data_IF_812692926209
#
_entry.id   IF_812692926209
#
_cell.length_a   1.000
_cell.length_b   1.000
_cell.length_c   1.000
_cell.angle_alpha   90.00
_cell.angle_beta   90.00
_cell.angle_gamma   90.00
#
_symmetry.space_group_name_H-M   'P 1'
#
loop_
_entity.id
_entity.type
_entity.pdbx_description
1 polymer ?
#
# COMPACT_ATOMS: atom_id res chain seq x y z
N UNK A 1 6.22 3.76 -12.52
CA UNK A 1 6.18 3.25 -11.08
C UNK A 1 5.96 2.35 -10.84
N UNK A 2 6.78 1.81 -9.88
CA UNK A 2 6.64 0.22 -9.04
C UNK A 2 5.99 0.45 -8.18
N UNK A 3 4.87 -0.66 -7.64
CA UNK A 3 3.94 -0.30 -6.82
C UNK A 3 3.76 -1.71 -6.34
N UNK A 4 3.89 -2.03 -4.48
CA UNK A 4 4.38 -3.34 -3.85
C UNK A 4 2.70 -3.21 -3.31
N UNK A 5 1.68 -4.24 -3.86
CA UNK A 5 0.64 -4.93 -3.24
C UNK A 5 0.47 -6.00 -1.99
N UNK A 6 0.49 -6.21 -0.78
CA UNK A 6 0.65 -6.85 0.07
C UNK A 6 -0.97 -7.02 0.53
N UNK A 7 -2.01 -8.66 -0.41
CA UNK A 7 -2.99 -8.76 -0.20
C UNK A 7 -2.89 -10.57 -0.31
N UNK A 8 -3.46 -11.22 0.41
CA UNK A 8 -3.68 -12.34 0.05
C UNK A 8 -4.67 -12.74 -0.70
N UNK A 9 -5.97 -12.19 -1.14
CA UNK A 9 -6.67 -12.55 -1.67
C UNK A 9 -6.35 -12.46 -3.53
N UNK A 10 -5.87 -13.60 -4.20
CA UNK A 10 -5.50 -13.74 -5.53
C UNK A 10 -6.01 -12.84 -6.42
N UNK A 11 -7.74 -12.99 -6.70
CA UNK A 11 -8.36 -12.23 -7.69
C UNK A 11 -8.44 -10.55 -7.32
N UNK A 12 -8.22 -10.23 -6.00
CA UNK A 12 -8.34 -8.94 -5.82
C UNK A 12 -6.92 -8.24 -6.22
N UNK A 13 -5.29 -9.04 -6.02
CA UNK A 13 -4.13 -8.73 -6.49
C UNK A 13 -4.22 -8.57 -8.34
N UNK A 14 -5.18 -9.35 -8.55
CA UNK A 14 -5.07 -9.71 -10.29
C UNK A 14 -6.12 -8.26 -10.83
N UNK A 15 -6.58 -8.08 -9.92
CA UNK A 15 -8.15 -6.60 -10.29
C UNK A 15 -6.97 -5.33 -10.24
N UNK A 16 -6.29 -5.57 -8.66
CA UNK A 16 -5.62 -3.94 -8.92
C UNK A 16 -4.15 -4.32 -9.99
N UNK A 17 -4.04 -5.31 -10.36
CA UNK A 17 -2.34 -5.35 -11.30
C UNK A 17 -2.95 -5.03 -12.91
N UNK A 18 -4.27 -5.33 -13.14
CA UNK A 18 -4.92 -5.07 -14.48
C UNK A 18 -5.06 -3.37 -14.37
N UNK A 19 -5.96 -2.64 -13.18
CA UNK A 19 -6.02 -1.61 -13.02
C UNK A 19 -4.96 -0.06 -12.73
N UNK A 20 -3.71 -1.26 -12.26
CA UNK A 20 -2.73 -0.13 -11.98
C UNK A 20 -1.97 -0.11 -13.76
N UNK A 21 -1.91 -1.60 -14.47
CA UNK A 21 -1.24 -1.42 -15.47
C UNK A 21 -1.93 -0.45 -16.51
N UNK A 22 -3.24 -0.18 -16.48
CA UNK A 22 -4.20 0.43 -17.32
C UNK A 22 -3.20 1.88 -17.50
N UNK A 23 -2.86 2.13 -16.36
CA UNK A 23 -2.16 3.34 -15.75
C UNK A 23 -0.86 3.59 -16.36
N UNK A 24 0.31 2.23 -16.64
CA UNK A 24 1.46 2.77 -17.21
C UNK A 24 2.52 1.87 -16.09
N UNK A 25 1.23 1.82 -14.42
CA UNK A 25 2.34 1.22 -13.42
C UNK A 25 2.66 -0.45 -13.69
N UNK A 26 3.67 -0.71 -12.55
CA UNK A 26 3.81 -2.39 -12.89
C UNK A 26 3.47 -2.56 -11.15
N UNK A 27 2.65 -2.96 -11.01
CA UNK A 27 2.54 -3.78 -9.66
C UNK A 27 2.81 -5.23 -9.37
N UNK A 28 3.92 -5.38 -8.44
CA UNK A 28 4.29 -6.73 -7.30
C UNK A 28 2.95 -6.98 -6.43
N UNK A 29 2.86 -8.06 -6.77
CA UNK A 29 1.72 -8.54 -5.69
C UNK A 29 2.49 -9.81 -4.83
N UNK A 30 2.17 -9.71 -3.51
CA UNK A 30 2.50 -10.30 -2.20
C UNK A 30 1.73 -11.01 -1.60
N UNK A 31 1.21 -12.61 -1.32
CA UNK A 31 0.48 -13.18 -1.23
C UNK A 31 0.06 -13.87 0.43
N UNK A 32 0.75 -12.65 0.95
CA UNK A 32 1.12 -12.71 2.74
C UNK A 32 2.22 -12.12 3.31
N UNK A 33 1.67 -11.60 4.48
CA UNK A 33 2.38 -10.79 5.04
C UNK A 33 4.10 -10.36 4.85
N UNK A 34 4.61 -11.80 5.67
CA UNK A 34 6.49 -12.23 5.40
C UNK A 34 7.01 -12.27 3.90
N UNK A 35 6.40 -13.46 3.07
CA UNK A 35 6.89 -12.72 1.63
C UNK A 35 6.99 -10.85 1.26
N UNK A 36 5.53 -10.68 1.77
CA UNK A 36 5.69 -9.11 1.49
C UNK A 36 6.53 -8.21 1.62
N UNK A 37 6.74 -7.97 3.34
CA UNK A 37 7.89 -7.63 4.10
C UNK A 37 8.99 -7.67 3.36
N UNK A 38 9.56 -8.58 3.61
CA UNK A 38 10.90 -9.68 2.78
C UNK A 38 10.91 -8.99 0.93
N UNK A 39 9.90 -8.92 0.66
CA UNK A 39 9.71 -8.33 -1.23
C UNK A 39 10.10 -6.94 -1.28
N UNK A 40 9.37 -6.40 -0.19
CA UNK A 40 9.58 -4.55 -0.06
C UNK A 40 11.08 -4.54 0.49
N UNK A 41 11.77 -5.22 1.51
CA UNK A 41 12.84 -4.58 1.82
C UNK A 41 14.13 -5.33 0.83
N UNK A 42 13.96 -5.68 -0.20
CA UNK A 42 14.57 -6.34 -0.95
C UNK A 42 14.59 -5.29 -2.28
N UNK A 43 13.33 -4.86 -2.21
CA UNK A 43 13.11 -4.43 -3.91
C UNK A 43 12.94 -2.81 -3.70
N UNK A 44 12.79 -2.11 -4.95
CA UNK A 44 12.57 -0.31 -4.45
C UNK A 44 11.61 -0.20 -4.96
N UNK A 45 10.38 0.07 -4.33
CA UNK A 45 8.66 0.16 -4.78
C UNK A 45 8.77 1.83 -4.65
N UNK A 46 8.03 2.59 -5.15
CA UNK A 46 7.51 4.21 -5.45
C UNK A 46 6.33 4.21 -3.94
N UNK A 47 6.21 2.68 -4.02
CA UNK A 47 4.68 3.26 -2.89
C UNK A 47 4.01 1.47 -2.50
N UNK A 48 3.95 1.18 -1.17
CA UNK A 48 3.38 -0.01 -0.66
C UNK A 48 2.08 -0.07 -0.32
N UNK A 49 0.96 -0.79 -0.73
CA UNK A 49 -0.59 -0.76 -0.49
C UNK A 49 -0.19 -1.94 0.43
N UNK A 50 -0.65 -1.88 1.55
CA UNK A 50 -1.19 -3.01 3.09
C UNK A 50 -2.10 -3.37 3.14
N UNK A 51 -3.01 -4.55 3.10
CA UNK A 51 -3.89 -5.03 3.70
C UNK A 51 -3.08 -5.60 5.06
N UNK A 52 -3.98 -4.88 5.72
CA UNK A 52 -4.12 -5.36 7.33
C UNK A 52 -4.84 -6.71 7.79
N UNK A 53 -5.48 -7.27 6.90
CA UNK A 53 -6.72 -8.33 7.45
C UNK A 53 -5.76 -9.69 6.48
N UNK A 54 -4.17 -9.50 6.96
CA UNK A 54 -3.55 -10.78 6.64
C UNK A 54 -3.64 -12.36 7.40
N UNK A 55 -3.25 -13.21 6.96
CA UNK A 55 -3.47 -14.58 7.73
C UNK A 55 -1.93 -14.31 8.56
N UNK A 56 -1.57 -14.90 9.54
CA UNK A 56 -0.33 -14.96 10.34
C UNK A 56 0.22 -13.62 11.03
N UNK A 57 0.44 -12.78 10.01
CA UNK A 57 1.27 -11.64 10.43
C UNK A 57 0.16 -10.59 10.53
N UNK A 58 0.25 -9.96 11.99
CA UNK A 58 -0.37 -8.48 11.73
C UNK A 58 -0.39 -7.20 10.92
N UNK A 59 -0.75 -6.94 10.09
CA UNK A 59 -0.54 -5.86 8.80
C UNK A 59 -0.03 -4.63 9.42
N UNK A 60 -0.26 -4.01 11.25
CA UNK A 60 -0.01 -2.81 11.49
C UNK A 60 1.26 -3.17 11.99
N UNK A 61 1.26 -4.40 12.33
CA UNK A 61 3.12 -4.85 13.13
C UNK A 61 4.50 -5.09 11.20
N UNK A 62 3.88 -5.35 9.92
CA UNK A 62 4.25 -5.01 8.88
C UNK A 62 4.40 -3.77 8.97
N UNK A 63 3.63 -2.42 8.69
CA UNK A 63 3.64 -1.49 8.62
C UNK A 63 4.71 -0.62 9.64
N UNK A 64 4.76 -1.36 10.64
CA UNK A 64 5.73 -0.60 11.55
C UNK A 64 6.88 -1.20 11.67
N UNK A 65 7.48 -2.25 10.48
CA UNK A 65 8.56 -2.63 10.27
C UNK A 65 8.95 -2.40 9.34
N UNK A 66 7.92 -1.67 7.95
CA UNK A 66 8.61 -0.91 7.02
C UNK A 66 8.70 0.20 7.14
N UNK A 67 8.20 1.00 7.98
CA UNK A 67 8.61 2.65 9.06
C UNK A 67 9.42 2.96 9.56
N UNK A 68 10.04 1.98 10.25
CA UNK A 68 11.66 1.32 11.17
C UNK A 68 12.59 0.99 10.27
N UNK A 69 12.75 0.64 9.20
CA UNK A 69 13.99 -0.02 7.87
C UNK A 69 14.51 0.80 7.41
N UNK A 70 15.06 1.17 7.35
CA UNK A 70 16.02 2.60 7.10
C UNK A 70 16.29 2.16 5.16
N UNK A 71 15.79 1.39 4.64
CA UNK A 71 15.52 1.22 2.97
C UNK A 71 14.06 1.39 2.69
N UNK A 72 12.74 1.36 3.12
CA UNK A 72 11.97 1.30 3.34
C UNK A 72 11.13 2.49 3.61
N UNK A 73 11.72 3.02 5.04
CA UNK A 73 11.08 4.02 5.87
C UNK A 73 10.62 5.60 5.52
N UNK A 74 10.85 5.73 3.60
CA UNK A 74 10.62 6.64 3.36
C UNK A 74 9.98 6.22 2.48
N UNK A 75 9.70 5.13 1.92
CA UNK A 75 8.75 4.20 0.83
C UNK A 75 7.24 4.86 1.56
N UNK A 76 6.11 5.82 0.79
CA UNK A 76 4.91 5.76 1.48
C UNK A 76 4.17 4.42 1.12
N UNK A 77 3.27 4.58 2.45
CA UNK A 77 2.20 3.14 2.65
C UNK A 77 0.86 3.46 2.64
N UNK A 78 0.32 3.07 2.16
CA UNK A 78 -1.35 3.22 2.05
C UNK A 78 -1.52 2.05 2.33
N UNK A 79 -2.36 1.79 3.90
CA UNK A 79 -3.50 1.30 4.43
C UNK A 79 -4.66 0.67 3.51
N UNK A 80 -4.41 -0.46 2.96
CA UNK A 80 -6.04 -0.79 1.93
C UNK A 80 -6.52 -1.79 2.42
N UNK A 81 -7.27 -2.04 3.29
CA UNK A 81 -8.27 -2.94 4.12
C UNK A 81 -9.81 -3.16 4.25
N UNK A 82 -10.47 -3.63 4.55
CA UNK A 82 -11.76 -3.69 5.38
C UNK A 82 -12.06 -3.47 6.10
N UNK A 83 -11.31 -2.79 7.10
CA UNK A 83 -11.01 -2.62 8.63
C UNK A 83 -11.73 -1.16 8.39
N UNK A 84 -12.81 -0.92 8.90
CA UNK A 84 -13.43 1.18 8.71
C UNK A 84 -13.58 1.44 10.69
N UNK A 85 -12.87 1.00 11.37
CA UNK A 85 -12.56 1.67 12.66
C UNK A 85 -12.22 2.58 12.86
N UNK A 86 -11.78 3.95 13.74
CA UNK A 86 -11.63 4.85 13.84
C UNK A 86 -10.30 4.72 14.69
N UNK A 87 -10.33 3.79 15.33
CA UNK A 87 -9.39 3.63 16.14
C UNK A 87 -8.38 3.02 15.24
N UNK A 88 -8.30 2.00 14.30
CA UNK A 88 -7.38 1.39 13.41
C UNK A 88 -6.96 2.19 12.69
N UNK A 89 -7.71 2.89 11.88
CA UNK A 89 -7.34 4.26 11.24
C UNK A 89 -6.34 5.04 12.02
N UNK A 90 -6.49 5.53 13.14
CA UNK A 90 -5.81 6.40 14.03
C UNK A 90 -4.54 5.37 14.15
N UNK A 91 -4.65 4.52 14.60
CA UNK A 91 -3.38 3.38 14.52
C UNK A 91 -2.44 3.49 13.45
N UNK A 92 -2.99 3.46 12.57
CA UNK A 92 -1.89 3.33 11.14
C UNK A 92 -1.45 5.05 10.74
N UNK A 93 -1.87 5.62 10.96
CA UNK A 93 -1.56 6.98 10.25
C UNK A 93 -0.35 7.63 12.00
N UNK A 94 -0.78 7.13 13.21
CA UNK A 94 0.44 6.70 14.32
C UNK A 94 1.45 6.15 13.69
N UNK A 95 1.53 5.21 13.37
CA UNK A 95 2.28 4.52 12.63
C UNK A 95 3.30 4.67 11.31
N UNK A 96 2.76 5.99 11.07
CA UNK A 96 2.99 6.64 9.76
C UNK A 96 2.66 5.62 8.02
N UNK A 97 1.41 5.31 8.16
CA UNK A 97 1.02 5.32 6.75
C UNK A 97 0.57 6.78 5.98
N UNK A 98 0.56 6.88 4.87
CA UNK A 98 0.43 7.95 4.46
C UNK A 98 -1.14 8.48 3.49
N UNK A 99 -1.97 7.03 3.78
CA UNK A 99 -3.20 6.90 3.05
C UNK A 99 -3.64 6.20 3.88
N UNK A 100 -5.24 6.22 3.82
CA UNK A 100 -5.91 5.02 4.16
C UNK A 100 -7.52 4.53 3.76
N UNK A 101 -7.16 3.73 2.73
CA UNK A 101 -8.51 3.45 1.96
C UNK A 101 -9.22 1.74 2.38
N UNK A 102 -10.43 2.12 2.89
CA UNK A 102 -11.71 1.15 2.81
C UNK A 102 -11.84 0.52 1.48
N UNK A 103 -11.57 -1.22 0.78
CA UNK A 103 -11.65 -1.24 0.15
C UNK A 103 -13.19 -1.88 -0.45
N UNK A 104 -14.31 -1.91 0.30
CA UNK A 104 -15.32 -2.31 0.05
C UNK A 104 -16.17 -0.45 -0.03
N UNK A 105 -15.58 0.43 -0.23
CA UNK A 105 -15.79 2.00 -0.25
C UNK A 105 -15.37 2.89 -0.95
N UNK A 106 -14.23 2.04 -1.76
CA UNK A 106 -13.59 2.57 -2.74
C UNK A 106 -13.27 1.19 -4.23
N UNK A 107 -13.82 2.18 -5.05
CA UNK A 107 -13.56 1.33 -6.35
C UNK A 107 -11.91 1.35 -6.61
N UNK A 108 -11.29 0.35 -7.34
CA UNK A 108 -10.20 0.38 -7.68
C UNK A 108 -9.37 1.14 -8.48
N UNK A 109 -10.15 2.20 -9.15
CA UNK A 109 -10.02 3.30 -10.13
C UNK A 109 -9.34 4.53 -8.93
N UNK A 110 -10.37 4.60 -7.87
CA UNK A 110 -10.19 5.71 -6.95
C UNK A 110 -8.87 5.66 -6.38
N UNK A 111 -8.43 3.89 -5.40
CA UNK A 111 -7.33 3.70 -5.53
C UNK A 111 -6.17 3.67 -6.01
N UNK A 112 -6.10 3.84 -7.47
CA UNK A 112 -5.25 3.93 -8.27
C UNK A 112 -4.93 5.65 -8.51
N UNK A 113 -6.01 6.38 -8.01
CA UNK A 113 -5.88 8.25 -8.31
C UNK A 113 -5.02 8.38 -6.96
N UNK A 114 -5.65 8.18 -5.35
CA UNK A 114 -5.20 8.15 -4.13
C UNK A 114 -4.05 7.82 -4.42
N UNK A 115 -3.16 6.54 -5.03
CA UNK A 115 -1.86 6.34 -5.23
C UNK A 115 -1.13 7.44 -6.29
N UNK A 116 -1.48 7.63 -7.15
CA UNK A 116 -0.97 9.13 -8.08
C UNK A 116 -1.15 10.34 -7.36
N UNK A 117 -2.19 10.85 -6.25
CA UNK A 117 -2.28 11.92 -5.65
C UNK A 117 -1.17 11.74 -4.68
N UNK A 118 -0.87 10.86 -3.73
CA UNK A 118 0.49 10.25 -3.00
C UNK A 118 1.67 10.85 -3.42
N UNK A 119 1.79 9.88 -4.80
CA UNK A 119 3.05 10.20 -5.84
C UNK A 119 3.24 11.52 -6.03
N UNK A 120 2.88 12.06 -7.15
CA UNK A 120 2.94 13.80 -7.01
C UNK A 120 2.66 14.43 -6.22
N UNK A 121 2.48 14.43 -4.86
CA UNK A 121 2.57 15.18 -3.43
C UNK A 121 4.22 15.03 -3.16
N UNK A 122 4.06 13.53 -3.03
CA UNK A 122 6.41 13.57 -2.87
C UNK A 122 6.52 14.10 -4.33
N UNK A 123 6.13 14.19 -5.17
CA UNK A 123 7.24 14.19 -6.05
C UNK A 123 6.71 15.50 -7.15
N UNK A 124 7.01 16.99 -6.04
CA UNK A 124 7.27 18.29 -6.54
C UNK A 124 5.78 18.88 -6.95
N UNK A 125 5.59 20.43 -6.46
CA UNK A 125 5.01 21.52 -6.80
C UNK A 125 4.93 21.65 -8.86
N UNK A 126 4.35 20.79 -9.68
CA UNK A 126 4.18 21.50 -10.91
C UNK A 126 3.62 22.95 -11.01
N UNK A 127 4.90 23.65 -10.86
CA UNK A 127 4.60 24.88 -10.74
C UNK A 127 4.08 25.27 -12.42
N UNK A 128 2.75 25.41 -12.20
CA UNK A 128 2.00 25.99 -13.72
C UNK A 128 2.07 27.30 -13.62
#
# INVERSE_FOLDING_TARGET
>A
MRVALIEDEEVLRDLYKKEFQSVGYVLDGFANGEEGLAGVKQNKYDVILLDLMLPGIDGLEILKQIKQDDKTKNTPVIILTNLGQDEVIRQGFNLGAEGYLIKSSNSFKEVVEEVQNILNKKGRTVIS
#
